data_IF_133057954364
#
_entry.id   IF_133057954364
#
_cell.length_a   1.000
_cell.length_b   1.000
_cell.length_c   1.000
_cell.angle_alpha   90.00
_cell.angle_beta   90.00
_cell.angle_gamma   90.00
#
_symmetry.space_group_name_H-M   'P 1'
#
loop_
_entity.id
_entity.type
_entity.pdbx_description
1 polymer ?
#
# COMPACT_ATOMS: atom_id res chain seq x y z
N UNK A 1 8.07 14.42 -40.01
CA UNK A 1 7.15 14.38 -39.12
C UNK A 1 7.50 14.43 -37.83
N UNK A 2 7.16 15.27 -36.91
CA UNK A 2 7.82 15.19 -35.58
C UNK A 2 7.48 14.06 -34.83
N UNK A 3 8.32 13.44 -33.86
CA UNK A 3 8.29 12.59 -33.21
C UNK A 3 7.00 12.45 -32.55
N UNK A 4 6.83 13.63 -32.33
CA UNK A 4 5.48 13.84 -31.34
C UNK A 4 4.00 13.59 -32.02
N UNK A 5 4.26 14.07 -33.27
CA UNK A 5 3.09 13.60 -33.91
C UNK A 5 2.98 12.70 -34.91
N UNK A 6 4.06 11.54 -34.30
CA UNK A 6 3.77 9.92 -35.03
C UNK A 6 3.05 9.62 -33.85
N UNK A 7 3.31 10.12 -32.53
CA UNK A 7 3.09 8.98 -31.14
C UNK A 7 1.46 9.67 -31.05
N UNK A 8 1.23 10.89 -31.24
CA UNK A 8 0.16 11.12 -31.15
C UNK A 8 -0.84 10.11 -32.01
N UNK A 9 -0.69 10.26 -33.68
CA UNK A 9 -1.38 9.81 -34.65
C UNK A 9 -1.60 8.09 -34.08
N UNK A 10 -0.64 7.60 -33.13
CA UNK A 10 -0.43 6.36 -32.71
C UNK A 10 -1.55 5.82 -31.88
N UNK A 11 -1.83 7.01 -30.84
CA UNK A 11 -2.91 7.05 -29.97
C UNK A 11 -4.42 7.05 -30.40
N UNK A 12 -4.74 7.86 -31.27
CA UNK A 12 -5.82 8.38 -31.85
C UNK A 12 -6.35 6.46 -32.83
N UNK A 13 -5.25 6.45 -33.38
CA UNK A 13 -5.67 5.11 -34.13
C UNK A 13 -5.76 3.88 -33.48
N UNK A 14 -5.15 3.75 -32.46
CA UNK A 14 -5.16 2.44 -31.26
C UNK A 14 -6.84 2.75 -31.09
N UNK A 15 -7.15 3.43 -30.33
CA UNK A 15 -8.35 3.88 -29.86
C UNK A 15 -9.69 3.25 -30.86
N UNK A 16 -9.48 3.84 -31.66
CA UNK A 16 -10.21 3.53 -33.09
C UNK A 16 -10.25 2.54 -33.41
N UNK A 17 -9.54 2.03 -33.46
CA UNK A 17 -9.17 0.22 -34.39
C UNK A 17 -10.15 -0.35 -32.95
N UNK A 18 -9.79 -0.32 -31.54
CA UNK A 18 -9.99 -1.11 -30.50
C UNK A 18 -11.93 -0.85 -30.13
N UNK A 19 -12.37 0.69 -30.66
CA UNK A 19 -14.03 0.70 -30.45
C UNK A 19 -14.27 0.12 -31.69
N UNK A 20 -13.71 0.13 -32.79
CA UNK A 20 -14.45 -0.75 -33.91
C UNK A 20 -14.46 -2.29 -33.86
N UNK A 21 -13.60 -2.71 -32.86
CA UNK A 21 -13.50 -4.48 -32.94
C UNK A 21 -12.17 -5.08 -33.93
N UNK A 22 -11.51 -4.02 -34.49
CA UNK A 22 -10.49 -4.62 -35.49
C UNK A 22 -9.34 -5.09 -34.80
N UNK A 23 -9.15 -6.10 -34.42
CA UNK A 23 -8.33 -7.11 -33.82
C UNK A 23 -7.09 -7.07 -34.30
N UNK A 24 -7.51 -7.27 -35.90
CA UNK A 24 -5.87 -7.30 -36.60
C UNK A 24 -5.04 -6.12 -36.60
N UNK A 25 -6.30 -4.97 -36.75
CA UNK A 25 -5.40 -3.28 -36.71
C UNK A 25 -4.99 -3.12 -35.34
N UNK A 26 -5.30 -3.39 -34.56
CA UNK A 26 -4.38 -3.14 -32.97
C UNK A 26 -3.47 -4.04 -32.88
N UNK A 27 -3.46 -5.08 -33.27
CA UNK A 27 -2.06 -6.15 -32.83
C UNK A 27 -0.98 -5.29 -34.20
N UNK A 28 -1.01 -4.83 -35.26
CA UNK A 28 -0.42 -3.78 -36.07
C UNK A 28 0.11 -2.95 -35.36
N UNK A 29 -0.78 -1.93 -35.18
CA UNK A 29 -0.52 -0.94 -33.85
C UNK A 29 0.19 -1.08 -32.99
N UNK A 30 -0.02 -1.93 -31.96
CA UNK A 30 0.94 -2.36 -30.51
C UNK A 30 2.26 -3.07 -31.40
N UNK A 31 2.53 -3.23 -32.82
CA UNK A 31 3.91 -3.78 -32.95
C UNK A 31 4.33 -2.61 -33.21
N UNK A 32 3.82 -1.87 -34.17
CA UNK A 32 4.29 -0.53 -34.80
C UNK A 32 4.74 0.41 -33.22
N UNK A 33 4.24 0.10 -31.79
CA UNK A 33 4.75 0.67 -30.92
C UNK A 33 3.87 1.45 -30.34
N UNK A 34 2.82 1.51 -30.49
CA UNK A 34 1.42 2.17 -29.98
C UNK A 34 1.77 1.96 -28.50
N UNK A 35 1.26 2.80 -27.18
CA UNK A 35 1.06 2.24 -26.18
C UNK A 35 0.03 1.37 -25.57
N UNK A 36 0.11 0.09 -24.66
CA UNK A 36 -0.73 -0.85 -24.58
C UNK A 36 -1.66 0.04 -23.42
N UNK A 37 -1.33 0.77 -22.79
CA UNK A 37 -1.67 1.20 -21.40
C UNK A 37 -2.39 2.94 -22.16
N UNK A 38 -2.38 3.28 -23.49
CA UNK A 38 -2.96 4.57 -23.88
C UNK A 38 -4.26 4.63 -23.64
N UNK A 39 -4.52 6.09 -23.07
CA UNK A 39 -5.94 6.14 -22.58
C UNK A 39 -5.89 7.58 -23.14
N UNK A 40 -8.00 7.99 -23.36
CA UNK A 40 -8.23 8.71 -23.73
C UNK A 40 -9.51 9.69 -22.36
N UNK A 41 -9.63 10.54 -22.41
CA UNK A 41 -10.49 11.58 -21.25
C UNK A 41 -9.30 11.87 -20.97
N UNK A 42 -9.92 13.04 -19.40
CA UNK A 42 -9.77 13.45 -18.27
C UNK A 42 -9.45 12.97 -17.04
N UNK A 43 -9.22 13.24 -16.03
CA UNK A 43 -8.44 12.75 -15.03
C UNK A 43 -9.97 12.26 -14.33
N UNK A 44 -11.42 12.54 -15.08
CA UNK A 44 -12.44 11.74 -14.33
C UNK A 44 -13.18 10.86 -14.84
N UNK A 45 -12.35 10.93 -16.37
CA UNK A 45 -12.55 9.58 -16.64
C UNK A 45 -11.91 8.95 -17.91
N UNK A 46 -10.43 8.67 -17.22
CA UNK A 46 -9.28 7.82 -18.20
C UNK A 46 -9.79 6.32 -18.48
N UNK A 47 -10.01 6.75 -19.81
CA UNK A 47 -10.17 5.32 -20.43
C UNK A 47 -9.41 4.83 -21.09
N UNK A 48 -8.40 3.48 -20.43
CA UNK A 48 -7.63 3.12 -20.79
C UNK A 48 -8.05 2.11 -22.44
N UNK A 49 -7.10 2.16 -23.12
CA UNK A 49 -7.27 0.90 -24.54
C UNK A 49 -7.81 -0.40 -23.91
N UNK A 50 -7.78 -1.26 -22.75
CA UNK A 50 -8.32 -2.57 -22.62
C UNK A 50 -9.50 -1.91 -21.59
N UNK A 51 -9.94 -1.00 -20.71
CA UNK A 51 -11.22 -0.54 -20.42
C UNK A 51 -12.41 -0.38 -21.52
N UNK A 52 -11.71 0.33 -23.00
CA UNK A 52 -12.72 0.56 -24.06
C UNK A 52 -12.92 -1.02 -24.51
N UNK A 53 -11.97 -1.75 -24.70
CA UNK A 53 -12.16 -3.16 -25.23
C UNK A 53 -13.48 -4.34 -24.35
N UNK A 54 -13.30 -3.83 -23.08
CA UNK A 54 -14.04 -4.44 -21.96
C UNK A 54 -15.60 -3.57 -22.33
N UNK A 55 -15.98 -2.22 -22.48
CA UNK A 55 -16.68 -1.41 -22.49
C UNK A 55 -17.73 -2.14 -23.86
N UNK A 56 -16.78 -2.10 -25.10
CA UNK A 56 -17.31 -2.49 -26.29
C UNK A 56 -17.33 -4.49 -26.41
N UNK A 57 -16.97 -5.07 -25.54
CA UNK A 57 -17.39 -6.47 -25.21
C UNK A 57 -16.21 -6.87 -26.26
N UNK A 58 -15.21 -6.62 -26.78
CA UNK A 58 -14.40 -6.91 -27.63
C UNK A 58 -12.97 -7.84 -26.89
N UNK A 59 -13.25 -8.94 -26.38
CA UNK A 59 -13.01 -10.01 -25.40
C UNK A 59 -11.61 -10.55 -26.21
N UNK A 60 -11.54 -10.64 -27.62
CA UNK A 60 -10.38 -10.86 -28.43
C UNK A 60 -9.50 -9.96 -28.26
N UNK A 61 -9.83 -8.62 -28.51
CA UNK A 61 -8.73 -7.56 -28.38
C UNK A 61 -8.52 -6.91 -26.45
N UNK A 62 -9.05 -7.46 -25.61
CA UNK A 62 -8.93 -7.36 -24.07
C UNK A 62 -7.93 -7.96 -23.94
N UNK A 63 -7.63 -9.65 -24.54
CA UNK A 63 -7.02 -10.38 -24.44
C UNK A 63 -5.77 -10.34 -24.81
N UNK A 64 -5.65 -9.62 -25.79
CA UNK A 64 -4.57 -9.06 -26.95
C UNK A 64 -3.85 -8.01 -25.90
N UNK A 65 -4.53 -7.26 -25.31
CA UNK A 65 -3.92 -6.50 -24.48
C UNK A 65 -3.37 -6.27 -23.37
N UNK A 66 -3.77 -7.82 -22.53
CA UNK A 66 -3.76 -8.29 -21.69
C UNK A 66 -2.38 -9.10 -22.07
N UNK A 67 -1.74 -9.82 -23.22
CA UNK A 67 -1.17 -10.75 -23.45
C UNK A 67 0.42 -9.68 -24.02
N UNK A 68 -0.07 -8.21 -24.40
CA UNK A 68 0.96 -7.18 -24.46
C UNK A 68 1.14 -6.76 -23.21
N UNK A 69 0.74 -6.40 -22.41
CA UNK A 69 1.22 -6.13 -20.94
C UNK A 69 0.67 -4.95 -20.41
N UNK A 70 -0.89 -5.40 -20.60
CA UNK A 70 -1.98 -3.96 -19.95
C UNK A 70 -1.95 -3.94 -18.62
N UNK A 71 -1.55 -2.79 -18.22
CA UNK A 71 -2.00 -2.95 -16.33
C UNK A 71 -3.52 -2.76 -16.26
N UNK A 72 -3.22 -3.98 -15.54
CA UNK A 72 -4.50 -4.30 -14.93
C UNK A 72 -4.97 -4.01 -13.22
N UNK A 73 -4.16 -3.56 -13.10
CA UNK A 73 -4.23 -2.86 -11.62
C UNK A 73 -5.01 -1.29 -11.60
N UNK A 74 -5.65 -0.53 -12.89
CA UNK A 74 -6.12 0.21 -13.18
C UNK A 74 -7.48 -0.04 -12.50
N UNK A 75 -7.75 1.18 -12.17
CA UNK A 75 -9.29 1.40 -11.27
C UNK A 75 -9.98 2.40 -12.24
N UNK A 76 -11.29 2.14 -12.15
CA UNK A 76 -12.12 2.91 -12.76
C UNK A 76 -13.54 3.76 -11.92
N UNK A 77 -14.04 4.18 -12.33
CA UNK A 77 -15.15 5.00 -10.79
C UNK A 77 -16.64 4.88 -12.06
N UNK A 78 -16.88 3.36 -11.74
CA UNK A 78 -18.18 3.44 -12.02
C UNK A 78 -19.47 3.62 -11.95
N UNK A 79 -20.17 4.95 -11.66
CA UNK A 79 -21.39 4.92 -11.26
C UNK A 79 -20.99 5.71 -9.30
N UNK A 80 -20.53 6.07 -9.35
CA UNK A 80 -19.64 6.80 -7.78
C UNK A 80 -18.72 5.58 -7.47
N UNK A 81 -18.71 4.12 -7.70
CA UNK A 81 -18.30 3.20 -6.93
C UNK A 81 -16.82 2.57 -7.83
N UNK A 82 -15.89 2.94 -6.97
CA UNK A 82 -14.24 2.63 -7.78
C UNK A 82 -14.10 0.98 -7.79
N UNK A 83 -13.69 0.45 -9.28
CA UNK A 83 -13.68 -1.24 -9.86
C UNK A 83 -12.56 -1.14 -10.26
N UNK A 84 -12.02 -2.38 -10.27
CA UNK A 84 -11.42 -2.90 -11.01
C UNK A 84 -11.57 -3.69 -12.04
N UNK A 85 -10.52 -3.12 -13.15
CA UNK A 85 -10.83 -3.80 -14.85
C UNK A 85 -11.77 -5.06 -14.74
N UNK A 86 -11.00 -6.29 -14.18
CA UNK A 86 -11.41 -7.98 -13.75
C UNK A 86 -12.99 -7.84 -13.83
N UNK A 87 -12.96 -6.43 -12.64
CA UNK A 87 -15.01 -6.50 -12.29
C UNK A 87 -15.93 -5.96 -13.12
N UNK A 88 -15.18 -4.65 -13.96
CA UNK A 88 -15.89 -4.08 -15.12
C UNK A 88 -16.06 -5.13 -16.16
N UNK A 89 -15.16 -5.99 -16.44
CA UNK A 89 -15.43 -7.49 -17.37
C UNK A 89 -16.51 -7.80 -16.47
N UNK A 90 -16.67 -8.20 -15.17
CA UNK A 90 -18.08 -9.28 -14.63
C UNK A 90 -19.22 -8.39 -14.83
N UNK A 91 -19.00 -7.43 -14.64
CA UNK A 91 -19.87 -6.59 -14.65
C UNK A 91 -20.98 -6.58 -16.20
N UNK A 92 -20.02 -6.98 -17.10
CA UNK A 92 -20.37 -6.74 -18.50
C UNK A 92 -20.41 -8.77 -19.62
N UNK A 93 -20.65 -9.34 -18.13
CA UNK A 93 -20.80 -10.67 -18.40
C UNK A 93 -19.87 -11.79 -18.66
N UNK A 94 -18.34 -10.68 -19.12
CA UNK A 94 -17.41 -11.27 -19.28
C UNK A 94 -16.86 -11.88 -18.75
N UNK A 95 -17.29 -13.02 -18.07
CA UNK A 95 -16.49 -13.93 -16.87
C UNK A 95 -15.43 -14.72 -17.25
N UNK A 96 -15.19 -15.65 -18.54
CA UNK A 96 -13.91 -15.79 -18.71
C UNK A 96 -12.65 -14.62 -18.94
N UNK A 97 -12.96 -13.87 -19.34
CA UNK A 97 -12.10 -12.58 -19.81
C UNK A 97 -11.63 -12.16 -18.50
N UNK A 98 -12.95 -11.73 -17.08
CA UNK A 98 -12.28 -11.57 -15.88
C UNK A 98 -11.27 -12.42 -15.38
N UNK A 99 -11.62 -14.03 -15.69
CA UNK A 99 -10.56 -14.68 -14.82
C UNK A 99 -9.54 -14.79 -15.52
N UNK A 100 -9.42 -14.39 -17.08
CA UNK A 100 -8.34 -14.44 -17.95
C UNK A 100 -7.24 -13.19 -17.37
N UNK A 101 -7.92 -12.42 -17.03
CA UNK A 101 -7.12 -10.94 -16.47
C UNK A 101 -6.61 -11.12 -15.07
N UNK A 102 -7.47 -11.65 -13.93
CA UNK A 102 -6.79 -12.10 -12.56
C UNK A 102 -5.95 -12.63 -12.65
N UNK A 103 -5.94 -14.23 -13.60
CA UNK A 103 -4.71 -15.57 -13.62
C UNK A 103 -3.44 -14.78 -13.90
N UNK A 104 -3.56 -13.61 -14.51
CA UNK A 104 -2.35 -12.74 -14.81
C UNK A 104 -1.61 -11.80 -14.42
N UNK A 105 -2.93 -11.45 -12.89
CA UNK A 105 -1.91 -10.84 -11.99
C UNK A 105 -1.23 -11.71 -10.89
N UNK A 106 -0.08 -11.33 -10.12
CA UNK A 106 0.30 -12.47 -9.31
C UNK A 106 -0.86 -12.31 -8.04
N UNK A 107 -0.49 -13.32 -7.19
CA UNK A 107 -1.64 -13.54 -6.63
C UNK A 107 -1.47 -12.84 -4.83
N UNK A 108 -0.71 -11.92 -4.88
CA UNK A 108 -0.44 -11.41 -3.78
C UNK A 108 -0.79 -9.83 -4.35
N UNK A 109 -0.23 -9.49 -5.91
CA UNK A 109 -0.89 -8.07 -6.08
C UNK A 109 -2.43 -8.28 -6.41
N UNK A 110 -3.00 -9.40 -6.50
CA UNK A 110 -4.47 -9.30 -6.51
C UNK A 110 -5.15 -9.07 -5.29
N UNK A 111 -4.35 -9.76 -4.56
CA UNK A 111 -4.55 -9.59 -2.81
C UNK A 111 -4.74 -7.80 -2.25
N UNK A 112 -3.24 -7.78 -2.79
CA UNK A 112 -3.33 -6.50 -2.34
C UNK A 112 -4.21 -5.36 -2.60
N UNK A 113 -4.64 -5.25 -4.33
CA UNK A 113 -5.22 -4.41 -5.12
C UNK A 113 -6.81 -4.55 -4.01
N UNK A 114 -7.34 -6.04 -4.14
CA UNK A 114 -8.65 -6.27 -3.77
C UNK A 114 -8.76 -5.82 -2.21
N UNK A 115 -7.72 -5.76 -1.48
CA UNK A 115 -8.02 -4.88 -0.11
C UNK A 115 -7.87 -3.78 -0.05
N UNK A 116 -7.14 -3.02 -0.78
CA UNK A 116 -7.43 -1.32 -1.29
C UNK A 116 -8.60 -0.86 -1.32
N UNK A 117 -9.11 -1.63 -2.78
CA UNK A 117 -10.43 -0.92 -3.12
C UNK A 117 -11.41 -1.60 -2.22
N UNK A 118 -11.53 -2.52 -1.43
CA UNK A 118 -12.73 -2.99 -0.84
C UNK A 118 -13.46 -3.70 -1.11
N UNK A 119 -12.89 -4.69 -1.91
CA UNK A 119 -13.29 -5.88 -2.74
C UNK A 119 -13.94 -7.39 -1.92
N UNK A 120 -14.46 -7.50 -1.11
CA UNK A 120 -14.61 -8.46 0.13
C UNK A 120 -14.41 -9.63 -0.88
N UNK A 121 -15.68 -10.07 -1.99
CA UNK A 121 -15.56 -11.27 -2.96
C UNK A 121 -13.91 -11.71 -3.45
N UNK A 122 -13.92 -10.93 -4.03
CA UNK A 122 -12.18 -10.85 -4.20
C UNK A 122 -11.08 -11.39 -3.15
N UNK A 123 -11.19 -10.61 -2.13
CA UNK A 123 -10.10 -10.74 -0.68
C UNK A 123 -10.65 -12.20 -0.38
N UNK A 124 -11.55 -12.44 -0.37
CA UNK A 124 -11.71 -14.36 -0.11
C UNK A 124 -11.12 -15.27 -0.94
N UNK A 125 -11.48 -14.92 -1.93
CA UNK A 125 -11.65 -16.01 -3.28
C UNK A 125 -9.77 -16.02 -3.22
N UNK A 126 -9.22 -14.81 -2.94
CA UNK A 126 -7.65 -14.89 -3.26
C UNK A 126 -7.52 -15.57 -1.98
N UNK A 127 -7.43 -15.18 -0.86
CA UNK A 127 -7.40 -16.29 0.19
C UNK A 127 -7.63 -17.55 0.02
N UNK A 128 -8.74 -18.02 -0.42
CA UNK A 128 -9.25 -19.42 -0.65
C UNK A 128 -8.08 -20.00 -1.90
N UNK A 129 -7.73 -19.38 -2.36
CA UNK A 129 -6.77 -19.83 -3.87
C UNK A 129 -5.22 -19.58 -2.88
N UNK A 130 -4.93 -19.59 -1.70
CA UNK A 130 -3.06 -19.73 -1.55
C UNK A 130 -3.14 -18.26 -1.57
N UNK A 131 -3.65 -16.85 -1.42
CA UNK A 131 -2.44 -15.97 -1.33
C UNK A 131 -1.76 -15.66 -0.28
N UNK A 132 -0.83 -14.72 0.03
CA UNK A 132 -0.09 -14.63 1.43
C UNK A 132 -1.12 -13.41 1.82
N UNK A 133 -0.98 -13.56 3.19
CA UNK A 133 -2.16 -12.35 3.74
C UNK A 133 -0.80 -11.86 4.23
N UNK A 134 0.35 -11.93 4.35
CA UNK A 134 1.28 -11.31 5.23
C UNK A 134 2.47 -10.32 4.32
N UNK A 135 1.81 -10.32 3.07
CA UNK A 135 2.65 -9.04 2.33
C UNK A 135 2.56 -7.76 2.56
N UNK A 136 3.26 -7.03 2.34
CA UNK A 136 3.85 -5.61 2.70
C UNK A 136 3.17 -5.28 1.31
N UNK A 137 2.30 -3.96 1.69
CA UNK A 137 2.27 -2.90 0.46
C UNK A 137 2.60 -1.79 0.78
N UNK A 138 3.82 -1.65 -0.65
CA UNK A 138 4.81 -0.39 -0.39
C UNK A 138 3.75 0.72 -0.96
N UNK A 139 3.07 1.68 -0.61
CA UNK A 139 2.94 2.77 -1.18
C UNK A 139 3.65 3.76 -1.99
N UNK A 140 2.78 4.48 -3.57
CA UNK A 140 3.56 4.84 -4.36
C UNK A 140 3.73 6.32 -3.89
N UNK A 141 2.91 6.73 -3.40
CA UNK A 141 3.72 7.76 -2.24
C UNK A 141 5.07 7.85 -1.44
N UNK A 142 5.67 9.06 -1.98
CA UNK A 142 7.14 9.06 -1.18
C UNK A 142 6.03 9.28 0.31
N UNK A 143 7.30 9.06 1.29
CA UNK A 143 7.34 9.07 2.46
C UNK A 143 6.23 8.12 3.55
N UNK A 144 5.40 7.33 2.60
CA UNK A 144 4.42 6.54 3.06
C UNK A 144 5.35 5.08 3.95
N UNK A 145 5.32 4.78 4.99
CA UNK A 145 5.71 3.16 5.57
C UNK A 145 4.92 2.34 4.43
N UNK A 146 6.08 1.20 4.79
CA UNK A 146 5.50 -0.15 4.51
C UNK A 146 4.01 -0.53 5.56
N UNK A 147 3.12 -1.21 4.90
CA UNK A 147 2.01 -1.51 5.61
C UNK A 147 1.62 -3.05 5.34
N UNK A 148 0.85 -3.95 6.56
CA UNK A 148 0.28 -4.93 6.26
C UNK A 148 -1.06 -4.82 5.53
N UNK A 149 -1.64 -5.89 5.06
CA UNK A 149 -3.04 -5.66 4.72
C UNK A 149 -3.99 -5.69 5.43
N UNK A 150 -3.69 -5.75 6.99
CA UNK A 150 -4.81 -5.48 7.74
C UNK A 150 -4.60 -3.72 8.04
N UNK A 151 -3.19 -3.52 8.24
CA UNK A 151 -3.11 -1.95 8.06
C UNK A 151 -3.96 -1.01 6.98
N UNK A 152 -3.38 -1.89 5.99
CA UNK A 152 -4.10 -0.97 4.89
C UNK A 152 -5.80 -1.17 4.88
N UNK A 153 -6.18 -2.30 4.94
CA UNK A 153 -7.68 -2.52 5.30
C UNK A 153 -8.07 -1.03 6.54
N UNK A 154 -7.79 -1.00 7.71
CA UNK A 154 -7.89 -0.47 8.42
C UNK A 154 -7.95 1.49 8.24
N UNK A 155 -6.66 1.57 7.40
CA UNK A 155 -6.25 3.38 7.01
C UNK A 155 -7.44 2.96 5.77
N UNK A 156 -8.03 2.30 4.97
CA UNK A 156 -9.28 2.51 4.03
C UNK A 156 -10.33 2.46 4.42
N UNK A 157 -10.67 2.33 5.78
CA UNK A 157 -12.10 1.74 6.72
C UNK A 157 -12.55 0.84 6.07
N UNK A 158 -12.29 -0.47 5.34
CA UNK A 158 -12.55 -1.80 5.23
C UNK A 158 -12.40 -2.47 6.37
N UNK A 159 -13.52 -2.14 7.46
CA UNK A 159 -13.87 -3.17 8.29
C UNK A 159 -13.92 -4.70 8.01
N UNK A 160 -14.78 -4.98 7.50
CA UNK A 160 -15.25 -6.37 6.84
C UNK A 160 -14.08 -7.18 6.44
N UNK A 161 -13.51 -6.29 5.58
CA UNK A 161 -11.89 -7.17 5.23
C UNK A 161 -10.80 -7.02 6.33
N UNK A 162 -10.51 -6.02 7.12
CA UNK A 162 -9.96 -6.46 8.17
C UNK A 162 -9.94 -7.61 9.10
N UNK A 163 -11.64 -7.94 9.34
CA UNK A 163 -11.89 -9.10 9.97
C UNK A 163 -11.58 -10.03 9.55
N UNK A 164 -11.82 -10.24 7.72
CA UNK A 164 -11.35 -11.67 6.99
C UNK A 164 -10.01 -11.67 7.37
N UNK A 165 -9.35 -10.78 7.02
CA UNK A 165 -7.49 -11.02 7.50
C UNK A 165 -7.32 -11.46 8.68
N UNK A 166 -8.07 -10.93 9.90
CA UNK A 166 -7.79 -11.51 11.22
C UNK A 166 -7.93 -13.29 11.16
N UNK A 167 -9.03 -13.35 10.36
CA UNK A 167 -9.74 -14.64 10.44
C UNK A 167 -8.42 -15.80 10.05
N UNK A 168 -7.66 -14.94 9.02
CA UNK A 168 -7.18 -15.91 8.10
C UNK A 168 -5.70 -15.92 8.34
N UNK A 169 -5.17 -14.96 9.90
CA UNK A 169 -3.43 -15.04 9.80
C UNK A 169 -2.90 -14.27 9.69
N UNK A 170 -3.11 -12.97 9.19
CA UNK A 170 -2.39 -12.04 9.49
C UNK A 170 -1.74 -11.63 10.34
N UNK A 171 -0.34 -11.26 10.24
CA UNK A 171 0.79 -10.44 10.96
C UNK A 171 -0.01 -9.02 11.99
N UNK A 172 -0.11 -8.99 13.21
CA UNK A 172 -0.40 -7.73 13.83
C UNK A 172 0.28 -7.10 14.26
N UNK A 173 1.60 -7.54 14.55
CA UNK A 173 2.61 -7.03 15.39
C UNK A 173 3.37 -6.46 14.44
N UNK A 174 3.38 -5.82 12.89
CA UNK A 174 4.37 -4.98 12.17
C UNK A 174 3.55 -3.59 12.64
N UNK A 175 4.99 -2.66 12.35
CA UNK A 175 4.79 -1.63 12.72
C UNK A 175 5.34 -0.51 11.83
N UNK A 176 3.93 0.29 11.75
CA UNK A 176 4.38 1.16 10.54
C UNK A 176 5.50 2.31 10.66
N UNK A 177 6.59 2.77 10.48
CA UNK A 177 7.41 3.80 10.44
C UNK A 177 7.18 4.94 9.90
N UNK A 178 6.44 5.88 10.63
CA UNK A 178 6.65 7.61 9.76
C UNK A 178 7.65 7.93 10.36
N UNK A 179 7.89 9.24 9.22
CA UNK A 179 9.09 10.28 9.23
C UNK A 179 9.44 11.07 10.54
N UNK A 180 8.12 11.34 10.90
CA UNK A 180 7.98 12.18 12.09
C UNK A 180 8.62 11.05 13.51
N UNK A 181 8.86 10.02 13.26
CA UNK A 181 9.31 9.29 14.19
C UNK A 181 8.19 8.25 15.51
N UNK A 182 6.97 8.54 14.73
CA UNK A 182 5.57 8.16 14.90
C UNK A 182 5.77 6.54 14.30
N UNK A 183 5.13 5.65 14.97
CA UNK A 183 5.12 4.12 15.27
C UNK A 183 3.95 3.62 15.33
N UNK A 184 3.07 3.29 14.41
CA UNK A 184 1.86 2.44 14.41
C UNK A 184 1.37 1.19 14.58
N UNK A 185 1.12 0.38 14.80
CA UNK A 185 0.67 -1.10 14.80
C UNK A 185 -1.22 -0.93 13.87
N UNK A 186 -1.51 -2.10 14.27
CA UNK A 186 -2.27 -2.35 13.60
C UNK A 186 -3.39 -2.26 14.95
N UNK A 187 -3.44 -2.54 16.07
CA UNK A 187 -3.95 -2.09 17.22
C UNK A 187 -4.00 -0.53 17.66
N UNK A 188 -3.03 0.44 17.45
CA UNK A 188 -3.13 1.30 18.33
C UNK A 188 -4.08 2.40 17.36
N UNK A 189 -4.08 1.97 15.64
CA UNK A 189 -4.40 2.76 14.71
C UNK A 189 -5.68 2.45 14.93
N UNK A 190 -6.49 1.27 15.37
CA UNK A 190 -7.32 0.86 15.63
C UNK A 190 -8.79 1.58 16.40
N UNK A 191 -7.34 1.38 17.75
CA UNK A 191 -7.91 2.32 19.20
C UNK A 191 -8.48 3.85 18.64
N UNK A 192 -6.99 4.15 18.19
CA UNK A 192 -7.45 5.88 17.56
C UNK A 192 -8.53 6.17 16.76
N UNK A 193 -8.54 5.18 15.90
CA UNK A 193 -10.18 5.06 14.83
C UNK A 193 -11.66 5.12 15.68
N UNK A 194 -11.13 4.44 16.64
CA UNK A 194 -12.36 3.88 17.61
C UNK A 194 -12.89 2.64 16.69
N UNK A 195 -12.01 1.54 16.24
CA UNK A 195 -12.76 -0.03 15.76
C UNK A 195 -12.61 -0.34 16.37
N UNK A 196 -13.74 -0.33 17.65
CA UNK A 196 -13.52 -1.39 19.00
C UNK A 196 -13.88 -2.51 18.62
N UNK A 197 -14.10 -3.29 17.60
CA UNK A 197 -14.46 -4.24 17.25
C UNK A 197 -13.48 -5.26 16.95
N UNK A 198 -12.52 -4.57 15.64
CA UNK A 198 -11.34 -5.00 15.48
C UNK A 198 -10.44 -4.86 16.45
N UNK A 199 -10.40 -3.77 17.59
CA UNK A 199 -9.46 -4.35 18.92
C UNK A 199 -9.70 -5.05 19.78
N UNK A 200 -10.94 -5.76 19.87
CA UNK A 200 -11.17 -6.86 20.45
C UNK A 200 -10.73 -8.10 19.69
N UNK A 201 -10.57 -8.08 18.81
CA UNK A 201 -10.20 -9.08 17.80
C UNK A 201 -8.74 -9.39 17.89
N UNK A 202 -8.59 -7.72 17.30
CA UNK A 202 -7.04 -8.23 17.81
C UNK A 202 -6.19 -8.57 19.09
N UNK A 203 -6.82 -7.86 20.33
CA UNK A 203 -6.02 -8.43 21.56
C UNK A 203 -6.58 -9.89 21.66
N UNK A 204 -7.62 -10.49 21.41
CA UNK A 204 -8.46 -12.08 21.63
C UNK A 204 -7.11 -12.59 20.65
N UNK A 205 -6.73 -11.89 19.58
CA UNK A 205 -5.36 -13.06 19.03
C UNK A 205 -4.13 -12.87 19.76
N UNK A 206 -3.87 -11.46 20.49
CA UNK A 206 -2.67 -11.43 20.67
C UNK A 206 -2.44 -12.44 22.17
N UNK A 207 -3.83 -12.78 22.83
CA UNK A 207 -3.80 -13.09 23.83
C UNK A 207 -4.30 -14.66 23.91
N UNK A 208 -4.20 -15.47 22.44
CA UNK A 208 -4.39 -16.73 21.98
C UNK A 208 -3.31 -17.40 21.58
N UNK A 209 -2.27 -16.35 21.70
CA UNK A 209 -0.85 -16.75 21.32
C UNK A 209 0.10 -17.34 22.62
N UNK A 210 0.17 -18.87 22.73
CA UNK A 210 1.16 -18.98 23.82
C UNK A 210 2.05 -18.10 23.71
N UNK A 211 2.75 -17.84 25.30
CA UNK A 211 3.70 -16.90 25.63
C UNK A 211 4.84 -17.64 25.27
N UNK A 212 5.41 -17.61 23.93
CA UNK A 212 6.71 -18.47 23.35
C UNK A 212 8.25 -17.73 23.86
N UNK A 213 7.95 -17.07 25.14
CA UNK A 213 9.01 -16.63 25.81
C UNK A 213 9.73 -17.60 26.46
N UNK A 214 10.02 -18.75 25.75
CA UNK A 214 11.50 -19.95 25.81
C UNK A 214 11.51 -20.28 25.00
N UNK A 215 12.87 -20.51 24.42
CA UNK A 215 13.55 -21.67 23.78
C UNK A 215 13.64 -21.26 22.03
N UNK A 216 14.90 -20.33 21.79
CA UNK A 216 15.22 -20.34 20.42
C UNK A 216 15.56 -22.01 20.05
N UNK A 217 15.48 -22.07 18.69
CA UNK A 217 16.32 -22.34 17.25
C UNK A 217 15.60 -23.34 16.47
N UNK A 218 15.54 -22.59 15.38
CA UNK A 218 16.56 -22.46 14.35
C UNK A 218 16.57 -21.49 13.14
N UNK A 219 17.80 -20.57 13.12
CA UNK A 219 18.31 -19.88 11.72
C UNK A 219 17.49 -19.30 11.06
N UNK A 220 17.19 -18.03 11.51
CA UNK A 220 17.64 -16.66 10.81
C UNK A 220 16.62 -15.65 11.37
N UNK A 221 17.68 -14.77 12.54
CA UNK A 221 17.35 -13.67 12.76
C UNK A 221 15.73 -13.14 13.09
N UNK A 222 15.08 -13.27 14.14
CA UNK A 222 14.00 -12.59 15.10
C UNK A 222 14.66 -11.81 16.23
N UNK A 223 14.64 -10.40 16.03
CA UNK A 223 15.10 -9.64 17.63
C UNK A 223 13.63 -9.56 18.46
N UNK A 224 14.05 -9.91 19.85
CA UNK A 224 13.32 -10.49 20.80
C UNK A 224 13.03 -8.97 21.18
N UNK A 225 11.38 -9.17 21.83
CA UNK A 225 10.56 -7.78 22.08
C UNK A 225 10.47 -8.05 23.66
N UNK A 226 11.21 -7.85 24.29
CA UNK A 226 11.02 -8.02 26.26
C UNK A 226 11.63 -6.58 26.54
N UNK A 227 11.01 -5.41 26.86
CA UNK A 227 11.10 -4.69 27.56
C UNK A 227 9.92 -3.73 27.80
N UNK A 228 8.97 -4.15 28.00
CA UNK A 228 7.88 -3.47 28.85
C UNK A 228 6.75 -4.35 30.21
N UNK A 229 7.06 -4.51 31.45
CA UNK A 229 6.40 -5.02 32.39
C UNK A 229 7.61 -5.21 33.60
N UNK A 230 7.90 -4.27 34.05
CA UNK A 230 8.25 -4.27 35.44
C UNK A 230 8.51 -3.09 36.06
N UNK A 231 7.17 -2.33 36.35
CA UNK A 231 6.66 -1.13 37.16
C UNK A 231 5.29 -1.25 37.14
N UNK A 232 4.69 -2.07 37.97
CA UNK A 232 4.06 -2.18 38.73
C UNK A 232 4.27 -2.70 40.26
N UNK A 233 4.71 -1.18 40.96
CA UNK A 233 4.43 -1.31 42.61
C UNK A 233 5.80 -0.85 43.15
N UNK A 234 5.40 0.32 42.82
CA UNK A 234 6.09 1.40 44.36
C UNK A 234 5.18 3.02 44.33
N UNK A 235 4.46 2.68 45.64
CA UNK A 235 4.23 3.91 45.77
C UNK A 235 4.02 5.54 45.79
N UNK A 236 2.73 5.74 45.32
CA UNK A 236 2.33 7.44 45.65
C UNK A 236 2.88 7.82 46.99
N UNK A 237 3.35 8.83 46.89
CA UNK A 237 3.78 9.97 47.75
C UNK A 237 3.64 11.15 47.41
N UNK A 238 1.87 11.43 47.84
CA UNK A 238 1.58 12.77 47.53
C UNK A 238 2.10 13.53 48.71
N UNK A 239 3.50 14.88 48.34
CA UNK A 239 3.58 16.13 48.88
C UNK A 239 3.71 17.41 48.27
N UNK A 240 3.20 18.14 49.01
CA UNK A 240 2.15 19.53 48.55
C UNK A 240 3.54 20.15 48.75
N UNK A 241 3.48 21.62 48.01
CA UNK A 241 4.25 22.31 47.31
C UNK A 241 4.18 23.36 48.48
N UNK A 242 5.65 23.49 49.18
CA UNK A 242 5.59 25.13 49.97
C UNK A 242 7.38 25.32 49.43
N UNK A 243 7.22 26.80 49.29
CA UNK A 243 8.73 27.07 49.74
C UNK A 243 9.53 27.17 48.93
N UNK A 244 10.21 27.91 47.97
CA UNK A 244 11.27 28.57 47.04
C UNK A 244 12.04 28.83 48.41
N UNK A 245 13.32 28.54 48.25
CA UNK A 245 14.69 29.31 48.86
C UNK A 245 15.71 28.56 48.31
N UNK A 246 16.90 29.11 48.32
CA UNK A 246 18.88 29.13 48.22
C UNK A 246 19.08 28.47 47.20
N UNK A 247 19.63 29.10 46.67
CA UNK A 247 21.18 29.43 46.00
C UNK A 247 21.90 28.42 45.64
N UNK A 248 22.59 29.17 44.17
CA UNK A 248 23.79 29.38 44.16
C UNK A 248 24.82 28.73 44.13
N UNK A 249 26.18 27.69 43.68
CA UNK A 249 27.39 28.80 43.02
C UNK A 249 28.03 27.10 42.92
N UNK A 250 28.72 27.86 41.96
CA UNK A 250 30.27 27.46 41.21
C UNK A 250 30.40 26.21 40.24
N UNK A 251 30.57 26.54 39.22
CA UNK A 251 31.35 26.29 38.06
C UNK A 251 32.83 26.33 38.75
N UNK A 252 33.88 25.40 38.27
CA UNK A 252 35.36 25.34 37.86
C UNK A 252 35.99 24.38 37.17
N UNK A 253 36.48 24.26 35.82
CA UNK A 253 37.47 23.39 35.44
C UNK A 253 38.34 24.80 34.73
N UNK A 254 39.43 24.01 35.07
CA UNK A 254 41.02 24.22 33.80
C UNK A 254 41.31 23.03 32.99
N UNK A 255 42.01 23.11 31.95
CA UNK A 255 42.96 24.13 31.74
C UNK A 255 43.49 23.03 30.28
N UNK A 256 43.65 23.94 29.27
CA UNK A 256 45.01 24.41 28.40
C UNK A 256 44.77 24.76 26.94
N UNK A 257 44.92 25.60 26.81
CA UNK A 257 45.08 26.60 25.16
C UNK A 257 46.48 25.93 24.76
N UNK A 258 46.58 25.87 23.35
CA UNK A 258 47.26 26.58 22.46
C UNK A 258 47.33 26.47 21.01
N UNK A 259 47.10 27.08 19.74
CA UNK A 259 47.94 27.86 19.35
C UNK A 259 47.04 28.33 17.95
N UNK A 260 47.24 29.51 17.96
CA UNK A 260 46.79 30.98 17.13
C UNK A 260 46.78 30.40 15.51
N UNK A 261 46.46 30.68 14.94
CA UNK A 261 46.43 31.94 13.41
C UNK A 261 45.54 31.95 12.68
N UNK A 262 45.56 33.45 12.17
CA UNK A 262 45.06 34.15 10.65
C UNK A 262 44.03 33.91 9.79
N UNK A 263 43.13 34.86 9.86
CA UNK A 263 42.49 35.67 8.58
C UNK A 263 42.34 34.85 7.42
N UNK A 264 40.98 35.39 6.75
CA UNK A 264 40.41 36.22 5.96
C UNK A 264 40.51 35.24 4.28
N UNK A 265 38.90 35.08 3.94
CA UNK A 265 39.09 35.05 2.46
C UNK A 265 38.13 34.53 1.79
N UNK A 266 37.19 35.44 1.35
CA UNK A 266 35.68 34.87 0.52
C UNK A 266 36.18 34.18 -0.93
N UNK A 267 34.71 33.75 -1.13
CA UNK A 267 34.75 33.25 -2.33
C UNK A 267 33.35 32.50 -2.61
N UNK A 268 32.18 32.48 -2.95
CA UNK A 268 31.51 32.92 -3.94
C UNK A 268 32.54 32.19 -5.04
N UNK A 269 31.72 30.98 -6.18
CA UNK A 269 31.66 30.88 -7.26
C UNK A 269 30.15 29.57 -7.02
N UNK A 270 29.38 29.63 -7.76
CA UNK A 270 29.02 29.91 -9.39
C UNK A 270 28.42 28.07 -9.27
#
# INVERSE_FOLDING_TARGET
MSNWSIKQRLREEILEAVEKGDTTRVEELLDKGADVNESEGGYIAKKTVLLLAIENSHENIAKLLVDKGADLTVTVTVTGTKKTLPNVARDKELHNLADYMQNKLDMNERLTASVKEGHIDFVQDNINRGADVNVLYTPPEIDQPDCTLLQLALIKGHVDIAKILLQNGVDVHHVMKWEDQSEDTALSYAERMNYDEIVTLIEERLMTLPNNNSQVANGNGIKKYNEIEENKGKHVEVYDIEDVDELQENASAPAMQTHQKKKNGNCIIS
#
